data_IF_875774320269
#
_entry.id   IF_875774320269
#
_cell.length_a   1.000
_cell.length_b   1.000
_cell.length_c   1.000
_cell.angle_alpha   90.00
_cell.angle_beta   90.00
_cell.angle_gamma   90.00
#
_symmetry.space_group_name_H-M   'P 1'
#
loop_
_entity.id
_entity.type
_entity.pdbx_description
1 polymer ?
#
# COMPACT_ATOMS: atom_id res chain seq x y z
N UNK A 1 -26.99 -10.28 5.46
CA UNK A 1 -25.52 -10.23 5.39
C UNK A 1 -24.69 -9.27 4.39
N UNK A 2 -24.16 -7.96 4.43
CA UNK A 2 -23.61 -7.59 3.53
C UNK A 2 -22.62 -8.31 2.67
N UNK A 3 -23.02 -8.64 1.76
CA UNK A 3 -21.55 -9.63 1.12
C UNK A 3 -20.20 -8.47 0.56
N UNK A 4 -19.43 -8.47 1.86
CA UNK A 4 -18.18 -7.82 1.97
C UNK A 4 -16.84 -8.72 0.77
N UNK A 5 -17.13 -8.96 -0.06
CA UNK A 5 -16.49 -9.37 -1.09
C UNK A 5 -15.34 -7.90 -1.84
N UNK A 6 -14.16 -8.44 -1.85
CA UNK A 6 -13.25 -7.87 -2.93
C UNK A 6 -14.34 -7.08 -3.88
N UNK A 7 -14.04 -5.55 -4.52
CA UNK A 7 -14.55 -5.46 -5.93
C UNK A 7 -14.29 -6.10 -7.07
N UNK A 8 -15.13 -6.54 -7.95
CA UNK A 8 -15.01 -6.89 -8.67
C UNK A 8 -13.91 -6.44 -9.75
N UNK A 9 -13.25 -5.21 -9.86
CA UNK A 9 -12.39 -4.01 -10.58
C UNK A 9 -10.91 -4.06 -9.93
N UNK A 10 -10.99 -4.50 -8.52
CA UNK A 10 -10.18 -4.69 -7.63
C UNK A 10 -9.37 -6.32 -8.13
N UNK A 11 -9.76 -6.92 -8.98
CA UNK A 11 -9.58 -8.65 -8.91
C UNK A 11 -7.95 -8.98 -9.25
N UNK A 12 -7.62 -8.02 -9.86
CA UNK A 12 -6.32 -7.98 -10.64
C UNK A 12 -5.56 -6.74 -10.03
N UNK A 13 -6.17 -5.77 -9.38
CA UNK A 13 -5.50 -4.78 -9.22
C UNK A 13 -3.92 -4.42 -8.80
N UNK A 14 -3.38 -3.80 -8.60
CA UNK A 14 -2.42 -3.05 -7.90
C UNK A 14 -2.50 -1.79 -7.54
N UNK A 15 -1.98 -1.40 -6.78
CA UNK A 15 -1.92 0.27 -5.89
C UNK A 15 -0.50 0.88 -6.24
N UNK A 16 -0.52 2.10 -6.61
CA UNK A 16 0.25 2.99 -6.47
C UNK A 16 0.33 4.05 -5.45
N UNK A 17 1.12 3.94 -4.63
CA UNK A 17 1.27 5.23 -3.78
C UNK A 17 1.44 6.48 -4.39
N UNK A 18 0.94 7.65 -4.14
CA UNK A 18 1.18 9.14 -4.77
C UNK A 18 1.63 10.20 -3.73
N UNK A 19 2.39 10.38 -3.64
CA UNK A 19 2.86 11.37 -2.78
C UNK A 19 3.02 12.99 -3.90
N UNK A 20 2.18 13.38 -3.90
CA UNK A 20 1.95 14.86 -4.43
C UNK A 20 3.08 15.70 -4.24
N UNK A 21 3.11 16.45 -2.71
CA UNK A 21 4.38 17.12 -2.67
C UNK A 21 5.37 17.02 -3.19
N UNK A 22 5.96 15.59 -3.54
CA UNK A 22 7.48 15.37 -3.78
C UNK A 22 7.31 14.71 -5.29
N UNK A 23 6.46 14.43 -6.06
CA UNK A 23 6.34 13.65 -7.11
C UNK A 23 6.94 14.61 -8.54
N UNK A 24 6.67 15.94 -8.80
CA UNK A 24 7.53 17.01 -9.38
C UNK A 24 7.94 17.76 -8.59
N UNK A 25 8.92 18.60 -9.42
CA UNK A 25 9.28 19.79 -8.60
C UNK A 25 8.50 21.11 -8.16
N UNK A 26 6.97 21.09 -8.82
CA UNK A 26 6.29 22.13 -8.41
C UNK A 26 5.38 21.44 -7.45
N UNK A 27 4.45 20.08 -7.28
CA UNK A 27 4.24 19.34 -6.34
C UNK A 27 2.74 19.53 -5.98
N UNK A 28 2.41 19.60 -7.17
CA UNK A 28 0.77 20.33 -7.56
C UNK A 28 0.20 19.06 -8.17
N UNK A 29 -0.94 19.03 -8.15
CA UNK A 29 -2.18 18.44 -8.96
C UNK A 29 -1.93 18.01 -10.39
N UNK A 30 -2.00 19.58 -11.26
CA UNK A 30 -1.91 20.24 -12.25
C UNK A 30 -0.46 19.12 -12.97
N UNK A 31 0.45 18.99 -12.25
CA UNK A 31 1.54 18.77 -12.75
C UNK A 31 1.89 17.23 -12.95
N UNK A 32 1.47 16.89 -11.46
CA UNK A 32 1.02 15.11 -11.37
C UNK A 32 0.15 14.81 -12.57
N UNK A 33 -0.85 15.20 -12.89
CA UNK A 33 -1.86 14.87 -13.54
C UNK A 33 -1.40 14.38 -14.94
N UNK A 34 -0.66 15.25 -15.22
CA UNK A 34 0.24 14.91 -16.82
C UNK A 34 1.05 13.70 -16.48
N UNK A 35 1.47 12.90 -15.64
CA UNK A 35 1.69 11.13 -15.64
C UNK A 35 0.72 9.76 -15.37
N UNK A 36 -0.44 10.79 -15.44
CA UNK A 36 -1.79 9.44 -15.72
C UNK A 36 -1.52 8.81 -16.82
N UNK A 37 -1.12 9.04 -17.95
CA UNK A 37 -0.87 8.23 -19.49
C UNK A 37 0.51 7.58 -18.84
N UNK A 38 1.15 7.68 -18.24
CA UNK A 38 2.30 7.14 -18.61
C UNK A 38 1.96 5.95 -17.05
N UNK A 39 1.51 6.47 -16.24
CA UNK A 39 0.76 5.30 -15.27
C UNK A 39 0.13 4.71 -15.55
N UNK A 40 -1.02 4.61 -16.25
CA UNK A 40 -1.99 3.68 -17.30
C UNK A 40 -0.65 2.85 -18.30
N UNK A 41 0.19 3.28 -18.99
CA UNK A 41 1.19 2.40 -19.80
C UNK A 41 1.80 1.56 -18.87
N UNK A 42 2.26 2.05 -17.75
CA UNK A 42 2.95 0.77 -16.59
C UNK A 42 1.94 0.12 -15.71
N UNK A 43 0.83 -0.05 -16.34
CA UNK A 43 -0.09 -1.36 -15.57
C UNK A 43 -0.83 -1.17 -14.20
N UNK A 44 -0.79 0.53 -13.87
CA UNK A 44 -1.50 1.05 -12.83
C UNK A 44 -2.66 0.74 -12.58
N UNK A 45 -3.10 0.46 -11.56
CA UNK A 45 -4.80 0.27 -12.02
C UNK A 45 -5.66 1.27 -10.45
N UNK A 46 -4.83 1.34 -9.10
CA UNK A 46 -5.60 2.03 -8.50
C UNK A 46 -4.19 3.04 -7.84
N UNK A 47 -4.71 4.38 -7.83
CA UNK A 47 -4.01 5.33 -7.32
C UNK A 47 -4.22 5.94 -5.56
N UNK A 48 -3.31 5.42 -5.21
CA UNK A 48 -3.74 5.55 -3.70
C UNK A 48 -3.04 7.24 -2.98
N UNK A 49 -3.74 8.20 -3.26
CA UNK A 49 -3.16 9.63 -2.96
C UNK A 49 -2.40 10.10 -1.47
N UNK A 50 -1.42 9.90 -0.72
CA UNK A 50 -1.50 10.37 0.58
C UNK A 50 -2.13 11.71 0.64
N UNK A 51 -2.30 12.11 1.65
CA UNK A 51 -3.13 13.27 2.52
C UNK A 51 -3.15 13.90 1.59
N UNK A 52 -4.56 14.98 0.99
CA UNK A 52 -4.32 15.83 0.16
C UNK A 52 -4.81 17.24 1.25
N UNK A 53 -5.20 17.06 1.80
CA UNK A 53 -5.76 18.18 2.57
C UNK A 53 -5.07 19.33 3.12
N UNK A 54 -5.80 20.43 3.70
CA UNK A 54 -5.12 21.59 3.76
C UNK A 54 -4.45 21.19 5.68
N UNK A 55 -2.94 21.60 5.67
CA UNK A 55 -2.11 21.17 6.65
C UNK A 55 -2.49 22.39 8.04
N UNK A 56 -2.31 21.77 8.87
CA UNK A 56 -2.61 22.23 10.41
C UNK A 56 -1.00 23.58 10.17
N UNK A 57 -1.43 25.27 10.65
CA UNK A 57 -0.16 25.65 10.81
C UNK A 57 0.14 25.76 12.41
N UNK A 58 -0.86 25.14 13.12
CA UNK A 58 -0.14 25.36 15.12
C UNK A 58 0.45 23.92 15.22
N UNK A 59 1.53 24.29 15.79
CA UNK A 59 2.26 23.56 15.92
C UNK A 59 2.82 22.53 15.28
N UNK A 60 2.94 22.90 14.00
CA UNK A 60 3.43 22.50 12.72
C UNK A 60 5.30 21.95 12.83
N UNK A 61 5.14 20.88 12.62
CA UNK A 61 6.67 20.35 12.20
C UNK A 61 7.49 20.81 10.92
N UNK A 62 8.46 20.94 10.77
CA UNK A 62 9.23 21.65 9.51
C UNK A 62 8.55 22.75 9.06
N UNK A 63 8.84 23.42 7.81
CA UNK A 63 8.32 23.97 7.35
C UNK A 63 7.00 23.80 6.38
N UNK A 64 6.57 22.50 5.93
CA UNK A 64 5.39 22.55 5.15
C UNK A 64 4.65 21.64 6.25
N UNK A 65 4.84 21.56 7.26
CA UNK A 65 4.24 20.31 8.25
C UNK A 65 3.97 18.67 8.05
N UNK A 66 3.60 18.18 8.52
CA UNK A 66 3.16 16.75 8.61
C UNK A 66 1.25 16.53 7.59
N UNK A 67 1.51 15.51 6.71
CA UNK A 67 0.24 15.37 5.58
C UNK A 67 -0.87 14.96 6.90
N UNK A 68 -0.35 14.20 7.87
CA UNK A 68 -1.27 13.92 8.71
C UNK A 68 -2.05 14.57 9.65
N UNK A 69 -1.79 16.18 10.01
CA UNK A 69 -2.19 16.93 10.78
C UNK A 69 -3.06 17.67 9.98
N UNK A 70 -4.42 17.19 9.18
CA UNK A 70 -5.33 17.69 9.22
C UNK A 70 -6.28 18.71 9.69
N UNK A 71 -6.13 20.01 9.12
CA UNK A 71 -6.77 21.01 9.38
C UNK A 71 -8.82 21.22 8.79
N UNK A 72 -8.78 20.23 8.04
CA UNK A 72 -10.42 20.79 7.10
C UNK A 72 -10.26 19.19 6.16
N UNK A 73 -11.26 18.54 6.43
CA UNK A 73 -10.90 17.55 5.44
C UNK A 73 -12.14 17.17 4.41
N UNK A 74 -12.93 18.35 4.25
CA UNK A 74 -13.29 18.58 3.10
C UNK A 74 -12.67 19.35 1.84
N UNK A 75 -11.69 20.39 2.23
CA UNK A 75 -10.90 20.77 1.00
C UNK A 75 -9.42 19.86 0.72
N UNK A 76 -8.63 20.74 -0.30
CA UNK A 76 -7.68 20.56 -0.61
C UNK A 76 -6.41 21.14 0.11
N UNK A 77 -5.13 20.74 -0.02
CA UNK A 77 -4.82 21.71 0.16
C UNK A 77 -4.04 22.99 -0.73
N UNK A 78 -3.84 23.85 -0.51
CA UNK A 78 -3.95 25.27 -1.53
C UNK A 78 -2.54 25.33 -2.41
N UNK A 79 -1.47 24.43 -1.64
CA UNK A 79 -0.50 24.16 -1.98
C UNK A 79 -0.11 23.10 -3.28
N UNK A 80 -1.16 22.14 -3.21
CA UNK A 80 -1.38 21.01 -4.72
C UNK A 80 -2.43 21.34 -5.41
N UNK A 81 -3.49 22.25 -5.13
CA UNK A 81 -4.25 23.32 -5.82
C UNK A 81 -5.28 22.85 -5.47
N UNK A 82 -6.77 23.03 -6.11
CA UNK A 82 -8.04 23.75 -5.81
C UNK A 82 -8.65 22.26 -5.68
N UNK A 83 -9.92 21.86 -5.35
CA UNK A 83 -10.96 20.86 -5.51
C UNK A 83 -11.24 20.60 -7.14
N UNK A 84 -11.07 21.58 -8.27
CA UNK A 84 -11.32 21.38 -8.79
C UNK A 84 -10.19 20.43 -9.63
N UNK A 85 -9.23 20.79 -9.78
CA UNK A 85 -7.55 20.35 -9.63
C UNK A 85 -7.78 19.06 -9.45
N UNK A 86 -8.14 18.65 -8.39
CA UNK A 86 -8.38 17.10 -8.47
C UNK A 86 -9.09 16.42 -8.29
N UNK A 87 -10.59 16.82 -8.68
CA UNK A 87 -11.85 16.65 -9.39
C UNK A 87 -11.29 15.86 -11.31
N UNK A 88 -10.53 16.98 -11.54
CA UNK A 88 -9.72 16.63 -12.71
C UNK A 88 -9.14 15.68 -12.87
N UNK A 89 -8.03 15.33 -12.14
CA UNK A 89 -7.78 14.03 -11.80
C UNK A 89 -8.03 12.60 -11.81
N UNK A 90 -9.38 13.01 -11.14
CA UNK A 90 -10.19 11.97 -11.03
C UNK A 90 -11.25 11.41 -11.92
N UNK A 91 -11.40 12.01 -12.64
CA UNK A 91 -12.53 12.10 -14.23
C UNK A 91 -11.16 11.66 -15.14
N UNK A 92 -9.98 12.42 -15.16
CA UNK A 92 -9.03 11.27 -16.15
C UNK A 92 -8.45 10.07 -15.63
N UNK A 93 -8.17 10.11 -14.87
CA UNK A 93 -8.28 8.48 -13.88
C UNK A 93 -8.93 7.95 -14.42
N UNK A 94 -10.20 7.69 -14.24
CA UNK A 94 -11.31 6.90 -14.40
C UNK A 94 -11.57 6.93 -16.32
N UNK A 95 -11.30 7.93 -17.12
CA UNK A 95 -11.02 7.75 -18.17
C UNK A 95 -10.27 6.80 -18.59
N UNK A 96 -8.92 6.95 -18.25
CA UNK A 96 -8.14 5.90 -18.30
C UNK A 96 -8.12 4.41 -17.78
N UNK A 97 -9.38 4.19 -16.99
CA UNK A 97 -9.66 3.02 -16.62
C UNK A 97 -9.04 3.00 -14.74
N UNK A 98 -8.16 4.21 -14.13
CA UNK A 98 -7.87 3.75 -13.03
C UNK A 98 -8.65 4.14 -12.04
N UNK A 99 -8.42 3.35 -10.61
CA UNK A 99 -9.23 3.93 -9.95
C UNK A 99 -8.36 4.86 -9.03
N UNK A 100 -9.49 5.74 -8.14
CA UNK A 100 -9.00 6.71 -7.05
C UNK A 100 -9.01 6.37 -5.80
N UNK A 101 -8.32 5.92 -4.92
CA UNK A 101 -8.31 6.31 -3.12
C UNK A 101 -7.77 7.04 -2.66
N UNK A 102 -8.37 8.00 -1.58
CA UNK A 102 -7.38 8.97 -0.90
C UNK A 102 -6.95 8.19 0.32
N UNK A 103 -5.94 9.05 0.76
CA UNK A 103 -5.80 8.93 2.38
C UNK A 103 -6.64 9.49 3.57
N UNK A 104 -7.40 8.69 4.19
CA UNK A 104 -8.31 9.01 5.56
C UNK A 104 -7.42 9.31 6.70
N UNK A 105 -7.21 10.13 7.53
CA UNK A 105 -6.61 10.04 8.56
C UNK A 105 -7.76 10.40 9.70
N UNK A 106 -8.32 8.94 10.46
CA UNK A 106 -9.02 8.90 11.65
C UNK A 106 -9.04 9.18 12.76
N UNK A 107 -8.08 8.74 13.16
CA UNK A 107 -7.36 9.12 14.71
C UNK A 107 -6.71 10.44 15.07
N UNK A 108 -7.18 11.21 14.66
CA UNK A 108 -6.27 12.61 14.56
C UNK A 108 -6.80 13.59 14.08
N UNK A 109 -6.31 14.91 14.15
CA UNK A 109 -6.33 15.90 13.67
C UNK A 109 -5.04 16.86 14.07
N UNK A 110 -4.81 17.92 13.22
CA UNK A 110 -4.00 19.21 13.33
C UNK A 110 -5.10 19.64 14.09
N UNK A 111 -4.14 20.71 15.43
CA UNK A 111 -4.51 21.33 16.09
C UNK A 111 -5.05 22.89 15.83
N UNK A 112 -5.01 22.97 14.63
CA UNK A 112 -6.06 24.23 14.03
C UNK A 112 -7.48 23.72 13.28
N UNK A 113 -7.82 22.25 13.25
CA UNK A 113 -9.21 21.26 12.44
C UNK A 113 -10.12 22.26 12.74
N UNK A 114 -10.87 22.94 12.26
CA UNK A 114 -12.20 23.14 12.27
C UNK A 114 -13.16 22.88 13.00
N UNK A 115 -13.15 21.58 13.52
CA UNK A 115 -13.94 21.00 15.03
C UNK A 115 -13.51 21.49 16.61
N UNK A 116 -11.52 21.62 16.65
CA UNK A 116 -11.16 21.73 17.99
C UNK A 116 -11.93 23.67 18.13
N UNK A 117 -12.22 24.16 17.27
CA UNK A 117 -13.13 25.48 17.58
C UNK A 117 -14.33 25.50 17.65
N UNK A 118 -15.04 24.65 16.94
CA UNK A 118 -16.63 24.53 16.91
C UNK A 118 -17.12 23.39 17.79
N UNK A 119 -16.21 21.79 18.15
CA UNK A 119 -16.84 20.82 19.06
C UNK A 119 -15.35 20.47 19.32
N UNK A 120 -14.81 21.07 20.19
CA UNK A 120 -13.74 20.53 21.46
C UNK A 120 -14.44 19.33 22.02
N UNK A 121 -15.33 18.76 22.21
CA UNK A 121 -15.91 17.67 22.53
C UNK A 121 -15.15 16.38 21.81
N UNK A 122 -14.99 16.67 20.48
CA UNK A 122 -15.28 15.87 19.39
C UNK A 122 -13.36 15.24 20.42
N UNK A 123 -12.73 15.50 20.92
CA UNK A 123 -11.50 15.42 21.31
C UNK A 123 -10.92 14.96 22.58
N UNK A 124 -9.86 14.01 22.72
CA UNK A 124 -10.11 13.18 24.18
C UNK A 124 -8.84 14.54 24.90
N UNK A 125 -9.55 14.58 26.42
CA UNK A 125 -9.05 15.39 26.80
C UNK A 125 -8.40 14.64 28.29
N UNK A 126 -7.21 15.30 28.28
CA UNK A 126 -6.76 15.27 29.87
C UNK A 126 -7.67 15.46 31.10
N UNK A 127 -6.98 14.85 32.82
CA UNK A 127 -7.56 15.53 33.72
C UNK A 127 -7.77 16.71 33.99
N UNK A 128 -7.21 17.80 33.17
CA UNK A 128 -7.44 18.91 33.42
C UNK A 128 -7.93 19.78 32.48
N UNK A 129 -9.44 19.04 31.29
CA UNK A 129 -9.62 19.42 30.64
C UNK A 129 -9.43 19.77 29.32
N UNK A 130 -7.65 19.75 29.22
CA UNK A 130 -6.78 19.77 27.83
C UNK A 130 -6.97 19.07 26.96
N UNK A 131 -7.20 19.39 25.68
CA UNK A 131 -7.15 18.44 24.52
C UNK A 131 -5.77 17.66 24.28
N UNK A 132 -5.27 16.33 24.29
CA UNK A 132 -4.11 16.17 23.88
C UNK A 132 -3.88 15.32 23.03
N UNK A 133 -2.64 15.38 22.80
CA UNK A 133 -1.91 13.76 21.59
C UNK A 133 -2.48 12.87 20.95
N UNK A 134 -2.23 12.15 20.08
CA UNK A 134 -2.76 10.75 20.48
C UNK A 134 -1.90 9.88 21.50
N UNK A 135 -3.31 9.03 22.08
CA UNK A 135 -2.59 8.23 23.39
C UNK A 135 -2.76 6.64 22.91
N UNK A 136 -1.15 6.23 23.40
CA UNK A 136 -0.87 4.85 23.25
C UNK A 136 -2.46 4.22 24.15
N UNK A 137 -2.23 2.35 24.23
CA UNK A 137 -2.69 1.78 24.72
C UNK A 137 -2.89 1.84 26.53
N UNK A 138 -1.89 2.13 27.00
CA UNK A 138 -1.92 2.88 28.32
C UNK A 138 -2.11 3.83 28.60
N UNK A 139 -2.42 4.85 27.45
CA UNK A 139 -3.21 6.15 27.62
C UNK A 139 -2.32 7.10 28.31
N UNK A 140 -0.55 7.08 27.39
CA UNK A 140 0.55 7.63 27.78
C UNK A 140 0.41 8.45 26.04
N UNK A 141 0.78 9.89 25.99
CA UNK A 141 1.40 10.07 24.62
C UNK A 141 2.42 9.72 24.00
N UNK A 142 1.97 9.37 22.72
CA UNK A 142 2.73 8.64 21.42
C UNK A 142 3.97 10.13 21.15
N UNK A 143 3.71 11.09 21.88
CA UNK A 143 4.70 11.94 20.95
C UNK A 143 4.76 12.53 19.89
N UNK A 144 3.36 12.32 19.39
CA UNK A 144 3.02 13.13 18.14
C UNK A 144 2.49 14.57 18.20
N UNK A 145 3.06 15.73 18.97
CA UNK A 145 2.65 17.00 19.39
C UNK A 145 2.01 17.61 18.47
N UNK A 146 2.25 17.60 17.56
CA UNK A 146 1.67 18.16 15.78
C UNK A 146 0.45 17.46 15.81
N UNK A 147 -0.25 16.76 16.69
CA UNK A 147 -1.36 16.59 16.04
C UNK A 147 -2.52 16.29 17.43
N UNK A 148 -3.86 15.91 17.61
CA UNK A 148 -4.82 16.23 18.41
C UNK A 148 -5.75 14.78 18.31
N UNK A 149 -5.71 14.38 19.35
CA UNK A 149 -6.23 13.12 19.51
C UNK A 149 -8.06 13.25 19.34
N UNK A 150 -8.70 12.51 18.57
CA UNK A 150 -9.83 11.95 18.59
C UNK A 150 -10.75 11.30 19.99
N UNK A 151 -11.87 11.49 20.27
CA UNK A 151 -12.90 10.81 21.16
C UNK A 151 -13.70 9.96 20.25
N UNK A 152 -13.37 8.79 19.96
CA UNK A 152 -14.12 7.45 19.87
C UNK A 152 -15.46 7.58 20.67
N UNK A 153 -15.97 7.94 21.88
CA UNK A 153 -16.92 7.71 22.69
C UNK A 153 -17.93 8.82 21.97
N UNK A 154 -17.38 10.01 21.69
CA UNK A 154 -18.48 10.36 20.99
C UNK A 154 -18.83 10.78 19.79
N UNK A 155 -20.47 10.04 19.94
CA UNK A 155 -21.49 9.58 18.76
C UNK A 155 -21.31 10.81 17.63
N UNK A 156 -21.28 11.75 17.86
CA UNK A 156 -21.49 13.34 17.06
C UNK A 156 -20.55 13.17 16.58
N UNK A 157 -19.28 13.35 17.08
CA UNK A 157 -18.03 13.05 16.19
C UNK A 157 -17.70 12.12 15.41
N UNK A 158 -18.32 10.75 15.23
CA UNK A 158 -18.23 9.46 14.30
C UNK A 158 -19.00 9.82 13.15
N UNK A 159 -20.42 10.70 13.39
CA UNK A 159 -21.66 10.38 12.47
C UNK A 159 -20.39 11.73 11.60
N UNK A 160 -20.02 12.68 12.05
CA UNK A 160 -19.21 14.69 11.40
C UNK A 160 -17.63 13.29 10.32
N UNK A 161 -17.04 12.62 11.29
CA UNK A 161 -16.05 11.77 10.17
C UNK A 161 -16.64 10.75 9.06
N UNK A 162 -18.08 10.44 9.32
CA UNK A 162 -18.90 9.50 8.19
C UNK A 162 -19.29 10.49 7.16
N UNK A 163 -20.13 11.60 7.53
CA UNK A 163 -20.14 12.56 6.34
C UNK A 163 -19.23 12.95 6.02
N UNK A 164 -17.92 13.40 6.36
CA UNK A 164 -16.89 14.06 5.23
C UNK A 164 -16.59 12.70 4.57
N UNK A 165 -16.05 11.46 4.70
CA UNK A 165 -16.15 10.71 3.80
C UNK A 165 -17.27 10.44 3.06
N UNK A 166 -18.29 10.68 3.63
CA UNK A 166 -19.53 10.37 2.22
C UNK A 166 -19.50 11.53 1.07
N UNK A 167 -19.13 12.47 1.70
CA UNK A 167 -18.57 13.89 0.89
C UNK A 167 -17.74 13.91 -0.33
N UNK A 168 -16.88 12.34 -0.22
CA UNK A 168 -15.37 12.70 -1.23
C UNK A 168 -16.04 11.34 -2.20
N UNK A 169 -17.31 10.58 -1.66
CA UNK A 169 -17.64 9.33 -2.42
C UNK A 169 -18.90 10.03 -3.17
N UNK A 170 -19.84 10.60 -2.88
CA UNK A 170 -20.82 11.58 -3.44
C UNK A 170 -20.23 12.40 -4.75
N UNK A 171 -19.80 13.64 -3.94
CA UNK A 171 -19.27 14.77 -4.58
C UNK A 171 -18.21 14.45 -6.16
N UNK A 172 -17.21 13.63 -5.16
CA UNK A 172 -15.70 13.77 -5.68
C UNK A 172 -16.19 12.23 -6.37
N UNK A 173 -16.68 11.69 -6.32
CA UNK A 173 -16.81 9.69 -6.80
C UNK A 173 -15.25 9.29 -6.75
N UNK A 174 -14.46 9.22 -5.61
CA UNK A 174 -13.56 8.49 -5.65
C UNK A 174 -13.86 6.82 -5.13
N UNK A 175 -12.79 5.97 -5.29
CA UNK A 175 -13.41 4.69 -5.54
C UNK A 175 -13.12 4.17 -4.37
N UNK A 176 -12.58 4.53 -2.97
CA UNK A 176 -12.36 4.32 -1.76
C UNK A 176 -11.22 4.80 -0.87
N UNK A 177 -10.99 4.76 0.29
CA UNK A 177 -10.17 5.03 0.98
C UNK A 177 -9.04 4.28 1.32
N UNK A 178 -7.77 4.61 1.95
CA UNK A 178 -6.78 3.95 2.80
C UNK A 178 -6.84 4.60 3.94
N UNK A 179 -6.70 3.69 4.96
CA UNK A 179 -7.42 4.76 6.51
C UNK A 179 -5.79 4.54 7.63
N UNK A 180 -5.13 5.72 7.70
CA UNK A 180 -4.13 5.93 8.60
C UNK A 180 -4.29 5.43 10.24
N UNK A 181 -3.51 4.89 10.66
CA UNK A 181 -3.13 4.58 11.92
C UNK A 181 -4.64 3.80 12.42
N UNK A 182 -5.42 2.90 11.73
CA UNK A 182 -6.68 2.11 11.32
C UNK A 182 -6.61 1.22 12.95
N UNK A 183 -5.47 0.78 12.75
CA UNK A 183 -4.90 -0.04 14.33
C UNK A 183 -5.63 0.87 15.74
N UNK A 184 -5.68 2.22 15.80
CA UNK A 184 -5.99 3.19 17.00
C UNK A 184 -7.57 3.51 17.02
N UNK A 185 -8.23 3.13 15.64
CA UNK A 185 -9.51 3.51 15.48
C UNK A 185 -10.37 2.07 16.42
N UNK A 186 -11.10 2.10 17.49
CA UNK A 186 -12.34 1.15 17.57
C UNK A 186 -12.96 0.26 16.25
N UNK A 187 -12.96 -1.12 16.63
CA UNK A 187 -13.18 -1.87 15.67
C UNK A 187 -14.98 -1.64 15.36
N UNK A 188 -15.63 -1.43 16.71
CA UNK A 188 -16.95 -0.80 16.16
C UNK A 188 -17.57 -0.07 15.06
N UNK A 189 -16.39 1.25 15.47
CA UNK A 189 -16.48 2.05 14.68
C UNK A 189 -16.33 1.72 12.92
N UNK A 190 -15.54 1.01 12.61
CA UNK A 190 -14.78 0.18 11.28
C UNK A 190 -16.12 -0.62 10.71
N UNK A 191 -17.01 -1.18 11.89
CA UNK A 191 -18.17 -2.24 11.64
C UNK A 191 -19.53 -1.38 11.05
N UNK A 192 -19.70 -0.12 11.74
CA UNK A 192 -20.60 0.48 11.68
C UNK A 192 -20.34 1.49 10.36
N UNK A 193 -19.26 2.30 9.69
CA UNK A 193 -19.11 2.76 8.79
C UNK A 193 -18.97 1.97 7.31
N UNK A 194 -18.81 0.94 7.41
CA UNK A 194 -18.37 -0.30 6.21
C UNK A 194 -19.61 0.05 5.56
N UNK A 195 -20.84 -0.03 6.21
CA UNK A 195 -22.54 -0.21 6.09
C UNK A 195 -22.74 0.95 5.46
N UNK A 196 -22.91 1.93 6.24
CA UNK A 196 -22.69 3.57 5.47
C UNK A 196 -22.20 4.19 4.36
N UNK A 197 -20.99 3.94 4.48
CA UNK A 197 -20.20 4.15 3.07
C UNK A 197 -20.45 3.40 2.09
N UNK A 198 -20.69 1.97 2.05
CA UNK A 198 -21.00 0.94 0.56
C UNK A 198 -22.70 1.61 0.62
N UNK A 199 -23.41 1.53 1.50
CA UNK A 199 -25.01 2.45 0.79
C UNK A 199 -24.75 3.95 -0.24
N UNK A 200 -24.00 4.01 -0.10
CA UNK A 200 -23.42 5.24 -1.20
C UNK A 200 -22.74 4.89 -2.11
N UNK A 201 -21.61 4.01 -2.02
CA UNK A 201 -20.54 3.29 -2.81
C UNK A 201 -20.38 1.63 -2.77
N UNK A 202 -21.22 0.90 -3.51
CA UNK A 202 -21.26 -0.76 -3.39
C UNK A 202 -20.23 -1.05 -3.65
N UNK A 203 -19.90 -0.75 -4.33
CA UNK A 203 -18.41 -1.33 -4.50
C UNK A 203 -16.95 -0.64 -4.36
N UNK A 204 -16.62 0.02 -3.62
CA UNK A 204 -15.67 1.00 -2.53
C UNK A 204 -14.94 0.28 -2.24
N UNK A 205 -13.60 0.70 -2.33
CA UNK A 205 -12.45 -0.15 -1.51
C UNK A 205 -11.96 0.57 -0.49
N UNK A 206 -11.69 0.32 0.89
CA UNK A 206 -10.97 0.06 1.64
C UNK A 206 -9.74 -0.84 2.36
N UNK A 207 -8.35 0.07 2.20
CA UNK A 207 -7.46 -0.38 3.00
C UNK A 207 -6.92 0.05 4.15
N UNK A 208 -6.42 -0.86 4.88
CA UNK A 208 -6.21 -0.30 6.39
C UNK A 208 -4.66 -0.29 6.23
N UNK A 209 -4.10 0.57 7.37
CA UNK A 209 -2.99 0.56 7.55
C UNK A 209 -2.95 0.01 8.91
N UNK A 210 -3.20 -1.35 9.14
CA UNK A 210 -3.13 -2.28 10.49
C UNK A 210 -2.55 -3.72 10.13
N UNK A 211 -2.36 -4.36 11.44
CA UNK A 211 -1.65 -5.77 10.98
C UNK A 211 -2.91 -6.51 11.66
N UNK A 212 -3.96 -5.86 12.65
CA UNK A 212 -4.94 -6.67 13.28
C UNK A 212 -5.67 -7.65 12.16
N UNK A 213 -6.02 -8.91 12.08
CA UNK A 213 -7.01 -10.00 11.40
C UNK A 213 -8.06 -9.20 11.33
N UNK A 214 -8.56 -9.35 12.83
CA UNK A 214 -9.89 -8.75 12.49
C UNK A 214 -10.71 -7.87 12.11
N UNK A 215 -10.00 -7.11 11.44
CA UNK A 215 -10.32 -5.93 10.55
C UNK A 215 -10.42 -6.42 9.01
N UNK A 216 -9.95 -7.54 8.90
CA UNK A 216 -10.37 -8.37 7.98
C UNK A 216 -11.67 -9.70 8.23
N UNK A 217 -11.56 -10.22 8.87
CA UNK A 217 -12.00 -11.38 9.51
C UNK A 217 -13.64 -10.73 10.17
N UNK A 218 -13.82 -9.19 10.16
CA UNK A 218 -14.98 -8.91 10.95
C UNK A 218 -15.76 -8.23 9.36
N UNK A 219 -14.95 -7.87 8.28
CA UNK A 219 -15.93 -6.99 7.05
C UNK A 219 -15.69 -5.75 7.44
N UNK A 220 -14.69 -5.07 7.76
CA UNK A 220 -14.31 -4.08 7.71
C UNK A 220 -13.44 -3.45 6.89
N UNK A 221 -12.31 -3.97 6.28
CA UNK A 221 -11.81 -3.64 5.20
C UNK A 221 -11.27 -5.24 3.90
N UNK A 222 -11.25 -4.61 3.31
CA UNK A 222 -10.50 -5.85 1.83
C UNK A 222 -9.07 -5.89 2.27
N UNK A 223 -8.31 -5.08 2.59
CA UNK A 223 -7.00 -5.54 2.68
C UNK A 223 -6.78 -4.67 3.89
N UNK A 224 -4.96 -5.28 4.25
CA UNK A 224 -4.36 -4.73 5.39
C UNK A 224 -2.95 -4.47 5.17
N UNK A 225 -2.02 -3.92 5.85
CA UNK A 225 -0.33 -4.04 5.56
C UNK A 225 -0.23 -5.57 5.56
N UNK A 226 0.76 -5.32 5.05
CA UNK A 226 1.84 -6.65 5.39
C UNK A 226 3.08 -6.96 5.94
N UNK A 227 3.04 -5.84 7.49
CA UNK A 227 3.94 -5.35 7.97
C UNK A 227 5.24 -6.47 8.31
N UNK A 228 4.58 -7.28 9.17
CA UNK A 228 5.62 -8.34 9.22
C UNK A 228 6.56 -9.09 8.20
N UNK A 229 5.77 -9.20 7.06
CA UNK A 229 5.67 -9.77 6.24
C UNK A 229 7.04 -8.95 5.37
N UNK A 230 6.67 -7.47 5.42
CA UNK A 230 7.79 -6.60 4.90
C UNK A 230 8.99 -6.42 5.81
N UNK A 231 9.00 -6.67 7.13
CA UNK A 231 10.06 -6.45 8.16
C UNK A 231 10.84 -7.79 7.64
N UNK A 232 10.41 -8.80 7.73
CA UNK A 232 10.92 -9.85 7.11
C UNK A 232 11.54 -10.55 5.92
N UNK A 233 10.86 -9.48 5.00
CA UNK A 233 11.91 -9.00 3.61
C UNK A 233 13.25 -8.55 4.25
N UNK A 234 12.99 -6.96 4.66
CA UNK A 234 13.86 -6.45 5.04
C UNK A 234 15.09 -7.00 5.70
N UNK A 235 14.86 -8.04 6.81
CA UNK A 235 16.18 -8.76 7.56
C UNK A 235 16.45 -9.66 6.75
N UNK A 236 15.82 -10.76 5.27
CA UNK A 236 16.11 -11.51 4.29
C UNK A 236 17.73 -10.50 3.47
N UNK A 237 17.49 -9.85 3.02
CA UNK A 237 17.64 -8.22 2.29
C UNK A 237 19.00 -8.30 2.95
N UNK A 238 19.32 -7.56 3.97
CA UNK A 238 20.13 -7.32 5.16
C UNK A 238 21.55 -8.57 5.65
N UNK A 239 20.65 -9.59 5.39
CA UNK A 239 21.11 -11.05 5.46
C UNK A 239 20.40 -11.61 7.01
N UNK A 240 20.29 -11.09 7.93
CA UNK A 240 19.55 -11.23 9.28
C UNK A 240 18.63 -12.54 9.01
N UNK A 241 17.86 -12.93 8.45
CA UNK A 241 17.20 -14.07 8.12
C UNK A 241 17.35 -14.64 6.97
N UNK A 242 17.25 -15.91 6.54
CA UNK A 242 16.92 -16.84 5.72
C UNK A 242 15.42 -16.99 4.87
N UNK A 243 15.41 -16.86 3.64
CA UNK A 243 14.19 -16.96 2.55
C UNK A 243 13.77 -18.10 3.15
N UNK A 244 13.61 -19.07 3.78
CA UNK A 244 12.53 -20.14 4.58
C UNK A 244 12.13 -19.11 5.54
N UNK A 245 12.22 -18.40 6.35
CA UNK A 245 11.54 -17.03 6.93
C UNK A 245 10.43 -16.33 6.69
N UNK A 246 9.88 -16.80 5.26
CA UNK A 246 8.71 -16.20 4.43
C UNK A 246 8.06 -17.49 4.46
N UNK A 247 8.71 -18.83 4.73
CA UNK A 247 7.68 -20.02 5.00
C UNK A 247 7.20 -20.41 6.15
N UNK A 248 7.69 -19.39 7.18
CA UNK A 248 7.14 -19.34 8.97
C UNK A 248 5.66 -18.17 8.87
N UNK A 249 6.43 -17.54 7.68
CA UNK A 249 5.09 -15.96 7.78
C UNK A 249 3.83 -16.67 7.29
N UNK A 250 4.00 -17.90 6.03
CA UNK A 250 2.96 -18.40 5.58
C UNK A 250 2.00 -19.57 6.19
N UNK A 251 3.23 -20.12 7.53
CA UNK A 251 2.34 -21.17 7.80
C UNK A 251 1.94 -20.19 9.59
N UNK A 252 2.03 -19.56 9.88
CA UNK A 252 2.16 -18.89 11.21
C UNK A 252 1.10 -17.30 11.14
N UNK A 253 1.72 -16.47 10.80
CA UNK A 253 0.75 -15.57 10.35
C UNK A 253 0.14 -15.27 9.49
N UNK A 254 -0.19 -15.46 7.99
CA UNK A 254 -1.37 -15.63 6.98
C UNK A 254 -1.97 -15.94 7.26
N UNK A 255 -2.44 -17.48 7.89
CA UNK A 255 -3.38 -17.94 8.53
C UNK A 255 -4.13 -17.61 9.13
N UNK A 256 -4.12 -16.12 9.98
CA UNK A 256 -4.72 -15.88 11.20
C UNK A 256 -5.76 -14.49 10.13
N UNK A 257 -5.75 -14.38 9.17
CA UNK A 257 -6.41 -14.07 7.82
C UNK A 257 -7.52 -15.19 7.73
N UNK A 258 -8.86 -15.31 7.81
CA UNK A 258 -9.36 -16.05 7.15
C UNK A 258 -9.97 -15.96 5.66
N UNK A 259 -10.25 -14.50 5.21
CA UNK A 259 -10.38 -13.59 3.82
C UNK A 259 -9.67 -12.18 4.18
N UNK A 260 -9.86 -12.04 2.68
CA UNK A 260 -9.15 -10.12 2.48
C UNK A 260 -7.68 -10.15 1.77
N UNK A 261 -7.19 -9.34 2.19
CA UNK A 261 -5.83 -8.85 0.98
C UNK A 261 -5.08 -8.87 2.30
N UNK A 262 -3.80 -9.13 2.02
CA UNK A 262 -2.72 -8.47 2.73
C UNK A 262 -2.02 -7.50 1.53
N UNK A 263 -1.62 -6.22 1.65
CA UNK A 263 -0.59 -5.42 0.83
C UNK A 263 0.29 -5.86 1.00
N UNK A 264 1.29 -6.03 -0.59
CA UNK A 264 2.68 -6.32 -0.42
C UNK A 264 3.66 -5.16 -0.86
N UNK A 265 4.30 -4.90 -0.46
CA UNK A 265 5.39 -3.62 -0.95
C UNK A 265 6.65 -3.79 -0.16
N UNK A 266 7.85 -3.35 -0.76
CA UNK A 266 9.32 -3.35 -0.69
C UNK A 266 9.39 -1.41 -0.02
N UNK A 267 8.76 -0.71 -0.43
CA UNK A 267 8.82 0.46 0.40
C UNK A 267 7.27 1.38 0.24
N UNK A 268 6.81 2.24 0.89
CA UNK A 268 5.87 3.46 1.51
C UNK A 268 6.23 4.38 1.91
N UNK A 269 5.78 5.71 1.86
CA UNK A 269 6.43 6.62 2.25
C UNK A 269 6.88 7.12 3.89
N UNK A 270 6.02 5.83 4.73
CA UNK A 270 7.09 5.66 5.51
C UNK A 270 8.23 5.18 6.41
N UNK A 271 8.57 4.12 5.12
CA UNK A 271 9.74 3.16 5.17
C UNK A 271 10.83 4.25 4.40
N UNK A 272 10.28 5.16 3.07
CA UNK A 272 11.66 5.71 2.49
C UNK A 272 11.85 6.98 3.46
N UNK A 273 11.24 7.58 4.06
CA UNK A 273 11.46 8.77 4.92
C UNK A 273 12.02 8.28 5.90
N UNK A 274 11.50 7.60 6.81
CA UNK A 274 12.34 6.88 8.68
C UNK A 274 13.31 5.91 8.21
N UNK A 275 13.17 4.64 7.68
CA UNK A 275 13.49 3.37 7.70
C UNK A 275 14.72 3.62 6.90
N UNK A 276 14.65 4.09 5.78
CA UNK A 276 15.55 4.68 4.75
C UNK A 276 15.01 4.11 3.39
N UNK A 277 15.63 4.52 2.18
CA UNK A 277 15.30 4.35 0.27
C UNK A 277 14.83 2.69 0.69
N UNK A 278 14.59 2.29 -0.44
CA UNK A 278 14.56 0.93 -1.06
C UNK A 278 15.71 0.06 -1.48
N UNK A 279 16.69 1.14 -1.84
CA UNK A 279 18.41 0.78 -2.55
C UNK A 279 18.79 0.78 -0.77
N UNK A 280 18.81 1.88 0.23
CA UNK A 280 19.38 2.08 1.29
C UNK A 280 19.16 0.13 1.97
N UNK A 281 17.81 -0.11 2.27
CA UNK A 281 17.61 -1.15 2.84
C UNK A 281 17.79 -2.42 2.39
N UNK A 282 17.93 -2.33 1.17
CA UNK A 282 18.06 -3.80 0.26
C UNK A 282 18.94 -3.91 -0.58
N UNK A 283 19.67 -2.79 -0.96
CA UNK A 283 20.91 -2.86 -2.02
C UNK A 283 21.06 -3.47 -3.50
N UNK A 284 21.39 -4.52 -3.89
CA UNK A 284 21.09 -4.98 -4.70
C UNK A 284 19.70 -5.79 -5.03
N UNK A 285 19.26 -6.46 -4.15
CA UNK A 285 18.49 -7.37 -3.74
C UNK A 285 17.11 -6.69 -4.20
N UNK A 286 17.02 -5.27 -4.10
CA UNK A 286 15.33 -4.67 -4.51
C UNK A 286 14.69 -4.98 -5.52
N UNK A 287 15.13 -5.42 -6.44
CA UNK A 287 14.04 -6.15 -8.08
C UNK A 287 13.91 -7.63 -7.95
N UNK A 288 14.61 -8.18 -6.47
CA UNK A 288 14.25 -9.65 -6.69
C UNK A 288 13.12 -9.58 -5.48
N UNK A 289 13.49 -8.71 -4.31
CA UNK A 289 12.01 -8.54 -3.44
C UNK A 289 10.91 -7.88 -3.99
N UNK A 290 11.01 -6.87 -5.46
CA UNK A 290 9.89 -6.25 -5.58
C UNK A 290 9.30 -7.45 -6.67
N UNK A 291 9.93 -8.19 -7.50
CA UNK A 291 9.27 -9.49 -7.69
C UNK A 291 8.53 -10.39 -6.83
N UNK A 292 9.28 -10.52 -5.63
CA UNK A 292 8.43 -11.55 -4.75
C UNK A 292 6.76 -10.77 -4.46
N UNK A 293 7.31 -9.81 -4.20
CA UNK A 293 5.91 -8.70 -3.64
C UNK A 293 5.03 -8.61 -4.82
N UNK A 294 5.23 -8.30 -6.03
CA UNK A 294 4.00 -8.69 -6.93
C UNK A 294 3.67 -9.66 -7.45
N UNK A 295 4.53 -11.00 -7.01
CA UNK A 295 3.89 -11.97 -7.78
C UNK A 295 2.92 -13.07 -6.12
N UNK A 296 3.11 -12.66 -5.01
CA UNK A 296 3.00 -13.15 -3.85
C UNK A 296 1.23 -13.16 -3.82
N UNK A 297 0.14 -13.96 -3.01
CA UNK A 297 -0.28 -13.64 -2.91
C UNK A 297 -0.82 -12.22 -2.54
N UNK A 298 -1.98 -11.89 -2.83
CA UNK A 298 -1.99 -10.42 -1.74
C UNK A 298 -2.58 -8.94 -2.94
N UNK A 299 -2.39 -8.06 -2.55
CA UNK A 299 -2.62 -6.50 -3.28
C UNK A 299 -1.20 -5.95 -3.11
N UNK A 300 -0.27 -6.02 -4.33
CA UNK A 300 0.92 -5.73 -4.60
C UNK A 300 1.03 -3.92 -4.69
N UNK A 301 1.88 -3.19 -4.36
CA UNK A 301 1.83 -2.04 -3.98
C UNK A 301 3.36 -1.40 -4.14
N UNK A 302 3.42 -0.54 -5.61
CA UNK A 302 4.32 0.05 -5.84
C UNK A 302 4.70 2.19 -5.31
N UNK A 303 5.43 2.51 -4.46
CA UNK A 303 5.62 3.39 -4.21
C UNK A 303 6.05 4.81 -5.04
N UNK A 304 5.40 5.71 -5.08
CA UNK A 304 6.38 6.82 -6.02
C UNK A 304 7.55 6.94 -6.33
N UNK A 305 8.20 6.80 -7.33
CA UNK A 305 9.50 6.61 -7.25
C UNK A 305 10.37 5.40 -7.49
N UNK A 306 10.03 4.36 -7.82
CA UNK A 306 10.25 3.50 -7.71
C UNK A 306 10.51 2.93 -8.50
N UNK A 307 9.85 3.40 -9.90
CA UNK A 307 10.13 3.31 -11.19
C UNK A 307 11.52 4.09 -11.77
N UNK A 308 12.28 4.78 -10.83
CA UNK A 308 13.29 5.27 -11.05
C UNK A 308 14.13 4.44 -9.90
N UNK A 309 15.12 4.19 -10.56
CA UNK A 309 16.17 4.56 -9.16
C UNK A 309 16.09 5.55 -8.39
N UNK A 310 15.82 5.29 -6.73
CA UNK A 310 15.64 6.92 -6.10
C UNK A 310 16.31 6.06 -4.49
N UNK A 311 18.08 6.35 -4.68
CA UNK A 311 18.77 5.98 -3.92
C UNK A 311 18.63 7.13 -2.31
N UNK A 312 17.83 8.19 -2.60
CA UNK A 312 17.44 8.93 -0.91
C UNK A 312 16.11 8.60 -0.15
N UNK A 313 15.86 9.28 1.39
CA UNK A 313 15.06 9.42 1.27
C UNK A 313 14.37 10.68 1.46
N UNK A 314 13.09 10.90 0.79
CA UNK A 314 12.19 11.99 0.96
C UNK A 314 12.21 12.73 2.13
N UNK A 315 12.25 14.28 2.10
CA UNK A 315 12.16 14.76 3.31
C UNK A 315 10.21 15.05 3.19
N UNK A 316 10.10 14.25 4.91
CA UNK A 316 8.56 14.01 5.03
C UNK A 316 8.26 15.81 5.70
N UNK A 317 8.65 16.97 6.22
CA UNK A 317 8.36 17.48 6.22
C UNK A 317 8.59 18.85 5.58
N UNK A 318 9.84 18.78 4.80
CA UNK A 318 9.32 19.77 3.82
C UNK A 318 9.23 19.67 2.18
N UNK A 319 9.37 20.54 1.52
CA UNK A 319 9.45 20.26 0.06
C UNK A 319 11.24 18.95 -0.51
N UNK A 320 10.75 18.52 -0.64
CA UNK A 320 11.97 17.88 -2.02
C UNK A 320 11.49 17.30 -3.19
N UNK A 321 11.88 16.59 -3.67
CA UNK A 321 11.72 16.10 -5.14
C UNK A 321 12.03 14.53 -5.74
N UNK A 322 11.49 13.76 -6.36
CA UNK A 322 11.92 12.11 -6.44
C UNK A 322 12.82 12.64 -7.52
N UNK A 323 12.70 13.30 -8.05
CA UNK A 323 13.75 13.57 -8.87
C UNK A 323 13.41 12.44 -10.45
N UNK A 324 12.40 12.39 -11.06
CA UNK A 324 12.27 11.55 -12.13
C UNK A 324 13.41 11.98 -13.57
N UNK A 325 14.07 11.12 -14.41
CA UNK A 325 14.83 11.42 -15.38
C UNK A 325 14.65 10.60 -16.42
N UNK A 326 14.55 9.03 -16.12
CA UNK A 326 14.64 8.23 -17.45
C UNK A 326 13.36 7.07 -16.94
N UNK A 327 12.97 7.05 -15.69
CA UNK A 327 11.85 5.89 -15.70
C UNK A 327 12.81 4.31 -15.66
N UNK A 328 14.11 4.01 -15.27
CA UNK A 328 14.83 3.39 -15.39
C UNK A 328 14.21 1.75 -15.10
N UNK A 329 13.10 1.77 -14.59
CA UNK A 329 12.25 0.54 -13.79
C UNK A 329 11.03 0.57 -14.33
N UNK A 330 10.82 1.38 -14.95
CA UNK A 330 9.04 1.53 -15.59
C UNK A 330 8.82 -0.24 -16.26
N UNK A 331 9.90 -0.26 -17.14
CA UNK A 331 9.68 -1.26 -18.13
C UNK A 331 9.87 -2.64 -17.40
N UNK A 332 10.53 -2.80 -16.05
CA UNK A 332 10.04 -3.87 -15.20
C UNK A 332 8.82 -3.60 -14.44
N UNK A 333 8.52 -2.98 -14.03
CA UNK A 333 7.32 -2.63 -12.99
C UNK A 333 5.98 -3.41 -14.10
N UNK A 334 5.90 -2.50 -15.51
CA UNK A 334 5.08 -3.17 -16.37
C UNK A 334 5.24 -4.59 -16.56
N UNK A 335 5.78 -5.30 -16.73
CA UNK A 335 6.50 -6.52 -16.86
C UNK A 335 5.39 -7.22 -15.97
N UNK A 336 5.85 -6.92 -15.02
CA UNK A 336 5.03 -7.27 -13.87
C UNK A 336 3.83 -7.11 -13.63
N UNK A 337 2.94 -5.88 -13.48
CA UNK A 337 1.54 -5.27 -13.70
C UNK A 337 1.02 -5.99 -14.67
N UNK A 338 1.39 -6.51 -16.34
CA UNK A 338 0.85 -7.09 -17.15
C UNK A 338 0.86 -8.34 -16.96
N UNK A 339 1.95 -9.16 -16.39
CA UNK A 339 1.62 -10.19 -16.18
C UNK A 339 0.36 -10.51 -15.25
N UNK A 340 0.42 -9.82 -14.07
CA UNK A 340 -0.96 -9.92 -13.27
C UNK A 340 -2.11 -9.63 -13.80
N UNK A 341 -2.13 -8.78 -14.72
CA UNK A 341 -3.82 -8.53 -15.21
C UNK A 341 -3.65 -9.80 -16.04
N UNK A 342 -3.00 -10.03 -17.09
CA UNK A 342 -3.12 -11.08 -17.70
C UNK A 342 -3.29 -12.50 -17.66
N UNK A 343 -2.73 -13.22 -16.39
CA UNK A 343 -2.45 -14.35 -15.86
C UNK A 343 -3.56 -14.66 -13.90
N UNK A 344 -4.45 -14.58 -14.25
CA UNK A 344 -5.53 -14.70 -13.42
C UNK A 344 -4.73 -16.14 -12.15
N UNK A 345 -3.84 -16.44 -12.70
CA UNK A 345 -2.81 -17.38 -11.51
C UNK A 345 -2.58 -16.25 -9.87
N UNK A 346 -2.29 -14.87 -10.46
CA UNK A 346 -1.57 -14.29 -9.97
C UNK A 346 -2.89 -13.38 -9.43
N UNK A 347 -4.04 -13.02 -9.91
CA UNK A 347 -5.16 -11.68 -9.02
C UNK A 347 -5.31 -12.15 -7.64
N UNK A 348 -5.68 -11.39 -7.46
CA UNK A 348 -6.27 -11.24 -5.78
C UNK A 348 -7.23 -12.03 -4.98
N UNK A 349 -6.89 -12.20 -3.92
CA UNK A 349 -7.94 -13.12 -2.99
C UNK A 349 -8.38 -14.64 -3.79
N UNK A 350 -9.69 -15.17 -3.60
CA UNK A 350 -10.49 -16.03 -4.29
C UNK A 350 -10.03 -16.25 -6.07
N UNK A 351 -10.41 -14.90 -6.35
CA UNK A 351 -9.90 -14.66 -7.78
C UNK A 351 -8.41 -15.51 -8.85
N UNK A 352 -7.49 -15.44 -7.60
CA UNK A 352 -5.97 -15.80 -7.90
C UNK A 352 -5.82 -16.87 -7.26
N UNK A 353 -4.71 -17.69 -7.59
CA UNK A 353 -4.25 -19.16 -7.77
C UNK A 353 -3.59 -19.15 -6.07
N UNK A 354 -3.47 -19.99 -5.03
CA UNK A 354 -2.83 -20.07 -3.83
C UNK A 354 -0.90 -20.48 -4.50
N UNK A 355 -0.49 -20.15 -3.40
CA UNK A 355 1.05 -20.37 -3.20
C UNK A 355 1.61 -21.48 -2.90
N UNK A 356 1.58 -22.69 -3.82
CA UNK A 356 2.42 -23.78 -3.80
C UNK A 356 3.71 -23.82 -3.86
N UNK A 357 4.44 -23.90 -2.54
CA UNK A 357 6.21 -23.93 -2.50
C UNK A 357 6.56 -25.26 -3.23
N UNK A 358 8.05 -24.82 -4.13
CA UNK A 358 8.74 -25.98 -4.70
C UNK A 358 9.66 -25.79 -4.41
N UNK A 359 10.99 -26.86 -4.63
CA UNK A 359 12.21 -26.41 -4.88
C UNK A 359 12.49 -25.96 -3.16
N UNK A 360 11.88 -26.41 -2.29
CA UNK A 360 12.66 -25.80 -0.70
C UNK A 360 13.66 -26.05 -0.51
N UNK A 361 14.26 -24.60 -0.09
CA UNK A 361 15.97 -24.03 0.08
C UNK A 361 15.90 -23.11 1.42
N UNK A 362 16.99 -23.17 2.42
CA UNK A 362 16.92 -21.84 3.16
C UNK A 362 17.24 -20.18 2.18
N UNK A 363 17.82 -20.65 1.20
CA UNK A 363 17.69 -19.19 0.62
C UNK A 363 17.36 -19.35 -0.85
N UNK A 364 16.61 -20.20 -1.48
CA UNK A 364 15.90 -19.56 -2.79
C UNK A 364 14.34 -20.19 -2.29
N UNK A 365 13.57 -19.11 -2.18
CA UNK A 365 12.20 -19.10 -2.54
C UNK A 365 11.51 -19.56 -3.99
N UNK A 366 10.13 -20.22 -3.82
CA UNK A 366 10.23 -21.17 -5.44
C UNK A 366 8.73 -21.17 -4.90
N UNK A 367 8.10 -21.18 -5.79
CA UNK A 367 6.71 -21.27 -5.68
C UNK A 367 5.87 -21.23 -6.75
N UNK A 368 5.24 -22.21 -7.12
CA UNK A 368 3.97 -22.10 -7.98
C UNK A 368 2.56 -21.47 -7.71
N UNK A 369 1.91 -20.55 -8.62
CA UNK A 369 0.32 -19.81 -7.89
C UNK A 369 -0.51 -20.61 -10.00
N UNK A 370 -1.10 -21.25 -9.70
CA UNK A 370 -2.16 -21.59 -10.38
C UNK A 370 -3.67 -21.08 -10.86
N UNK A 371 -4.45 -21.36 -11.57
CA UNK A 371 -6.08 -20.64 -11.34
C UNK A 371 -6.74 -21.09 -12.63
N UNK A 372 -7.23 -21.40 -13.14
CA UNK A 372 -7.83 -21.82 -14.32
C UNK A 372 -7.28 -22.26 -15.40
N UNK A 373 -6.30 -23.36 -15.50
CA UNK A 373 -5.20 -23.66 -16.32
C UNK A 373 -4.32 -22.64 -16.50
N UNK A 374 -4.34 -21.56 -16.04
CA UNK A 374 -2.91 -20.40 -15.78
C UNK A 374 -2.38 -20.67 -14.84
N UNK A 375 -0.70 -20.76 -15.20
CA UNK A 375 0.18 -20.78 -14.28
C UNK A 375 1.19 -19.69 -14.35
N UNK A 376 1.71 -19.65 -13.35
CA UNK A 376 3.29 -18.66 -13.13
C UNK A 376 3.97 -19.26 -11.84
N UNK A 377 5.51 -19.83 -12.56
CA UNK A 377 6.27 -20.13 -11.72
C UNK A 377 7.13 -19.46 -11.17
N UNK A 378 7.68 -18.65 -9.93
CA UNK A 378 8.29 -17.79 -9.58
C UNK A 378 9.51 -18.92 -9.12
N UNK A 379 10.84 -18.28 -9.37
CA UNK A 379 11.95 -18.91 -8.50
C UNK A 379 13.38 -18.19 -8.02
N UNK A 380 13.45 -17.45 -6.95
CA UNK A 380 13.97 -16.53 -6.58
C UNK A 380 15.29 -16.66 -5.93
N UNK A 381 16.72 -16.63 -6.09
CA UNK A 381 17.60 -16.87 -5.04
C UNK A 381 17.24 -15.23 -4.34
N UNK A 382 17.22 -15.47 -2.79
CA UNK A 382 17.52 -14.24 -2.05
C UNK A 382 18.46 -14.49 -1.08
N UNK A 383 19.63 -14.50 -1.92
CA UNK A 383 21.18 -14.43 -0.57
C UNK A 383 21.85 -13.90 -1.84
N UNK A 384 22.70 -13.37 -1.10
CA UNK A 384 24.31 -12.60 -1.73
C UNK A 384 24.92 -14.13 -2.72
N UNK A 385 24.80 -14.77 -2.27
CA UNK A 385 25.64 -16.58 -2.89
C UNK A 385 24.76 -17.01 -4.09
N UNK A 386 25.27 -17.68 -5.24
CA UNK A 386 25.27 -17.98 -6.18
C UNK A 386 24.30 -19.43 -5.50
N UNK A 387 23.31 -20.07 -5.51
CA UNK A 387 22.30 -21.04 -5.06
C UNK A 387 22.23 -22.03 -6.02
N UNK A 388 22.31 -23.19 -6.16
CA UNK A 388 21.42 -24.67 -7.03
C UNK A 388 20.96 -25.39 -5.81
N UNK A 389 19.63 -24.97 -6.66
CA UNK A 389 18.26 -26.00 -6.46
C UNK A 389 17.77 -27.52 -7.16
N UNK A 390 17.45 -28.15 -6.51
CA UNK A 390 16.75 -29.43 -7.49
C UNK A 390 15.09 -29.70 -7.86
N UNK A 391 14.96 -29.09 -8.93
CA UNK A 391 13.55 -29.64 -9.00
C UNK A 391 13.13 -30.16 -8.78
N UNK A 392 11.77 -30.31 -7.94
CA UNK A 392 10.96 -31.73 -7.95
C UNK A 392 10.52 -31.65 -8.69
N UNK A 393 9.57 -31.12 -9.91
CA UNK A 393 8.61 -31.09 -10.82
C UNK A 393 9.00 -30.91 -11.90
N UNK A 394 8.51 -30.60 -13.37
CA UNK A 394 8.73 -30.25 -14.50
C UNK A 394 8.19 -29.21 -14.70
N UNK A 395 9.19 -28.30 -14.90
CA UNK A 395 9.04 -26.70 -14.73
C UNK A 395 9.76 -26.35 -16.75
N UNK A 396 8.13 -25.90 -17.35
CA UNK A 396 8.55 -25.47 -18.50
C UNK A 396 7.57 -24.36 -18.98
N UNK A 397 8.41 -23.34 -19.69
CA UNK A 397 7.65 -21.72 -19.88
C UNK A 397 8.57 -21.12 -20.64
N UNK A 398 7.87 -19.37 -20.47
CA UNK A 398 8.75 -18.50 -20.91
C UNK A 398 8.94 -17.55 -19.43
N UNK A 399 10.38 -17.41 -19.35
CA UNK A 399 11.03 -16.40 -18.30
C UNK A 399 10.57 -14.97 -18.93
N UNK A 400 9.33 -14.02 -18.28
CA UNK A 400 9.01 -12.67 -18.64
C UNK A 400 9.92 -11.69 -18.56
N UNK A 401 11.13 -11.92 -18.12
CA UNK A 401 12.34 -10.30 -18.31
C UNK A 401 13.06 -10.69 -19.60
N UNK A 402 13.94 -12.19 -19.60
CA UNK A 402 14.51 -12.11 -20.74
C UNK A 402 13.80 -12.82 -21.61
N UNK A 403 12.67 -13.42 -21.50
CA UNK A 403 12.12 -13.61 -22.98
C UNK A 403 12.33 -15.03 -23.50
N UNK A 404 13.04 -15.93 -22.63
CA UNK A 404 13.75 -16.90 -23.02
C UNK A 404 12.87 -18.02 -22.88
N UNK A 405 12.79 -19.23 -23.34
CA UNK A 405 12.02 -20.18 -22.55
C UNK A 405 12.74 -20.92 -21.87
N UNK A 406 12.21 -21.29 -20.99
CA UNK A 406 13.12 -22.39 -19.58
C UNK A 406 12.25 -23.46 -19.68
N UNK A 407 12.89 -24.27 -19.67
CA UNK A 407 12.78 -26.21 -19.22
C UNK A 407 13.27 -26.81 -18.30
N UNK A 408 13.30 -27.48 -17.17
CA UNK A 408 13.53 -28.16 -16.20
C UNK A 408 13.21 -29.10 -16.06
N UNK A 409 13.70 -30.37 -16.35
CA UNK A 409 13.18 -31.77 -15.92
C UNK A 409 13.22 -32.14 -14.64
N UNK A 410 11.86 -32.66 -13.66
CA UNK A 410 12.15 -33.27 -12.36
C UNK A 410 13.45 -33.45 -12.42
N UNK A 411 14.34 -33.52 -11.22
CA UNK A 411 15.53 -33.56 -10.41
C UNK A 411 16.98 -32.87 -11.34
N UNK A 412 16.13 -32.20 -12.46
CA UNK A 412 17.36 -31.20 -12.60
C UNK A 412 17.30 -30.06 -11.91
N UNK A 413 18.90 -29.39 -12.04
CA UNK A 413 19.81 -28.59 -11.45
C UNK A 413 19.21 -27.14 -11.82
N UNK A 414 18.62 -26.48 -11.06
CA UNK A 414 18.71 -25.07 -11.38
C UNK A 414 19.74 -23.74 -10.31
N UNK A 415 20.73 -23.62 -11.30
CA UNK A 415 21.80 -22.66 -10.71
C UNK A 415 21.47 -21.25 -11.07
N UNK A 416 21.39 -20.15 -9.93
CA UNK A 416 20.73 -18.90 -10.18
C UNK A 416 21.91 -17.79 -8.98
N UNK A 417 21.91 -17.24 -9.87
CA UNK A 417 23.18 -15.92 -9.33
C UNK A 417 22.94 -15.44 -8.36
N UNK A 418 23.78 -14.65 -7.43
CA UNK A 418 22.78 -13.77 -6.06
C UNK A 418 21.70 -12.91 -6.66
N UNK A 419 20.63 -13.08 -5.66
CA UNK A 419 19.71 -12.08 -6.62
C UNK A 419 18.92 -12.69 -7.97
N UNK A 420 19.27 -13.69 -8.24
CA UNK A 420 18.64 -13.75 -9.68
C UNK A 420 17.19 -14.56 -9.38
N UNK A 421 16.45 -14.36 -10.06
CA UNK A 421 15.10 -14.63 -10.56
C UNK A 421 14.27 -14.60 -11.58
N UNK A 422 13.65 -15.86 -11.73
CA UNK A 422 13.38 -16.57 -12.95
C UNK A 422 11.39 -16.34 -12.65
N UNK A 423 10.92 -15.66 -13.77
CA UNK A 423 9.26 -15.56 -13.66
C UNK A 423 9.00 -16.30 -14.72
N UNK A 424 8.08 -17.32 -14.74
CA UNK A 424 7.88 -18.26 -15.87
C UNK A 424 6.80 -18.26 -15.85
N UNK A 425 6.09 -18.21 -17.21
CA UNK A 425 4.70 -18.35 -17.87
C UNK A 425 4.54 -19.32 -18.99
#
# INVERSE_FOLDING_TARGET
MIDFNLPEWAKNANIYEVNIRQYTPEGTFNEFRKHLPRLKKMGVDILWFMPIYPISETKKKGSLGSYYAVSDFRNTNPKFGSLSDFKAIIEEAHTLGMKVILDWVPNHTGWDHVWIKNHPDYYTKDAAGNITDPLNEHGQSMGWNDVADLNYDNMNMRDEMVSDMIFWLKEHQIDGFRHDMALLVPLDFWQTIIVKLRAVKHDLFMLAESEIHDHLNQDCFHAIYGWSLHHTLNAIAQGKKKASAIDEWYAYDRPKASKGLFMQFTSNHDENSWSGSEIERMGEAHKAFAVLVNTLDGIPLTYSGQEEPMPKRLEFFEKDDIGFKNYNYADFYTKLNTLKHDNPALWNGNYGGQIKRIMKDDNVFSFIREKDGNKVTVIINLSKQKQTVVSDDDINGTDIFSGKKVSFAKRAECSLAPWEYLVIK
#
